data_IF_643779085444
#
_entry.id   IF_643779085444
#
_cell.length_a   1.000
_cell.length_b   1.000
_cell.length_c   1.000
_cell.angle_alpha   90.00
_cell.angle_beta   90.00
_cell.angle_gamma   90.00
#
_symmetry.space_group_name_H-M   'P 1'
#
loop_
_entity.id
_entity.type
_entity.pdbx_description
1 polymer ?
#
# COMPACT_ATOMS: atom_id res chain seq x y z
N UNK A 1 -22.41 10.34 18.03
CA UNK A 1 -21.71 9.39 16.80
C UNK A 1 -20.81 8.27 16.99
N UNK A 2 -20.36 7.51 17.97
CA UNK A 2 -19.05 6.87 17.52
C UNK A 2 -18.33 7.36 17.02
N UNK A 3 -16.86 7.58 17.06
CA UNK A 3 -15.98 7.64 15.55
C UNK A 3 -15.86 6.56 15.74
N UNK A 4 -15.94 5.77 14.90
CA UNK A 4 -15.45 4.42 13.24
C UNK A 4 -14.39 4.85 13.14
N UNK A 5 -13.18 4.54 14.47
CA UNK A 5 -11.35 4.71 13.90
C UNK A 5 -11.17 3.67 12.96
N UNK A 6 -10.64 4.17 11.90
CA UNK A 6 -9.96 3.48 10.61
C UNK A 6 -8.96 2.82 11.04
N UNK A 7 -9.08 1.77 12.61
CA UNK A 7 -8.17 1.00 13.06
C UNK A 7 -7.27 0.20 12.17
N UNK A 8 -7.36 -0.13 10.99
CA UNK A 8 -5.73 -0.83 9.74
C UNK A 8 -5.62 0.17 9.06
N UNK A 9 -6.59 1.42 8.81
CA UNK A 9 -6.07 1.82 7.43
C UNK A 9 -5.27 3.45 7.55
N UNK A 10 -4.29 3.55 6.83
CA UNK A 10 -3.90 5.20 6.77
C UNK A 10 -4.58 5.33 5.26
N UNK A 11 -5.23 6.58 5.50
CA UNK A 11 -6.22 7.22 4.24
C UNK A 11 -5.60 8.42 3.50
N UNK A 12 -5.30 8.73 2.53
CA UNK A 12 -4.74 9.84 1.82
C UNK A 12 -5.07 9.79 0.63
N UNK A 13 -4.72 11.21 0.17
CA UNK A 13 -5.76 11.58 -1.74
C UNK A 13 -4.48 10.80 -2.90
N UNK A 14 -5.07 10.07 -3.14
CA UNK A 14 -4.26 9.90 -4.71
C UNK A 14 -2.61 11.47 -5.29
N UNK A 15 -3.58 12.33 -5.08
CA UNK A 15 -2.38 13.43 -5.04
C UNK A 15 -1.08 13.35 -4.22
N UNK A 16 -0.85 12.84 -3.17
CA UNK A 16 -0.29 12.30 -2.55
C UNK A 16 0.65 11.58 -2.38
N UNK A 17 -0.34 10.15 -2.87
CA UNK A 17 0.36 8.93 -2.96
C UNK A 17 1.45 8.92 -4.74
N UNK A 18 0.95 10.17 -5.58
CA UNK A 18 1.98 10.33 -6.73
C UNK A 18 2.45 11.82 -6.50
N UNK A 19 2.80 12.05 -5.23
CA UNK A 19 3.81 13.12 -4.89
C UNK A 19 5.33 12.50 -4.78
N UNK A 20 6.15 13.17 -4.66
CA UNK A 20 7.57 12.86 -4.55
C UNK A 20 7.76 13.95 -3.57
N UNK A 21 8.07 13.43 -2.17
CA UNK A 21 8.86 14.05 -0.91
C UNK A 21 10.20 14.08 -1.03
N UNK A 22 10.69 15.60 -0.64
CA UNK A 22 12.28 16.05 -1.11
C UNK A 22 12.89 15.90 0.26
N UNK A 23 14.08 14.67 -0.22
CA UNK A 23 15.07 14.06 1.16
C UNK A 23 14.21 13.90 2.56
N UNK A 24 13.28 13.50 2.37
CA UNK A 24 12.27 12.82 3.70
C UNK A 24 13.32 11.55 4.13
N UNK A 25 13.63 11.44 5.62
CA UNK A 25 14.32 10.26 6.20
C UNK A 25 12.95 9.63 6.53
N UNK A 26 13.15 8.37 6.64
CA UNK A 26 12.13 7.14 7.79
C UNK A 26 11.28 7.55 8.08
N UNK A 27 12.25 8.27 9.75
CA UNK A 27 11.32 8.86 10.86
C UNK A 27 10.67 9.75 10.70
N UNK A 28 10.89 11.13 9.72
CA UNK A 28 9.42 11.75 9.15
C UNK A 28 8.51 10.94 8.38
N UNK A 29 8.86 10.28 7.43
CA UNK A 29 7.80 8.88 7.07
C UNK A 29 6.78 8.57 8.08
N UNK A 30 7.54 8.06 8.90
CA UNK A 30 6.76 7.60 10.00
C UNK A 30 5.82 8.10 10.88
N UNK A 31 6.39 9.35 11.45
CA UNK A 31 5.26 10.66 11.79
C UNK A 31 4.35 10.90 10.60
N UNK A 32 4.38 10.93 9.57
CA UNK A 32 3.35 11.25 8.52
C UNK A 32 2.47 9.69 9.04
N UNK A 33 2.65 9.05 8.42
CA UNK A 33 1.89 7.93 9.09
C UNK A 33 1.45 7.53 10.48
N UNK A 34 2.21 8.00 11.30
CA UNK A 34 1.13 8.20 12.92
C UNK A 34 -0.09 9.40 13.18
N UNK A 35 0.11 10.15 11.83
CA UNK A 35 -0.53 11.16 12.06
C UNK A 35 -1.32 10.88 11.38
N UNK A 36 -1.64 10.47 9.99
CA UNK A 36 -2.83 10.12 9.29
C UNK A 36 -3.69 9.08 10.61
N UNK A 37 -3.03 8.14 11.58
CA UNK A 37 -3.91 7.49 12.36
C UNK A 37 -4.62 8.38 13.28
N UNK A 38 -4.22 9.65 13.61
CA UNK A 38 -4.87 10.57 14.40
C UNK A 38 -5.75 11.54 13.81
N UNK A 39 -6.07 11.64 12.55
CA UNK A 39 -6.62 12.25 12.30
C UNK A 39 -7.89 11.20 11.35
N UNK A 40 -9.22 11.56 11.12
CA UNK A 40 -10.09 10.95 10.30
C UNK A 40 -10.39 11.62 8.55
N UNK A 41 -9.71 11.01 7.77
CA UNK A 41 -10.13 11.86 6.32
C UNK A 41 -11.48 12.00 6.04
N UNK A 42 -12.36 11.91 6.62
CA UNK A 42 -13.95 11.77 6.16
C UNK A 42 -14.69 12.56 7.59
N UNK A 43 -13.59 13.64 7.95
CA UNK A 43 -14.23 14.82 8.68
C UNK A 43 -14.56 15.69 8.07
N UNK A 44 -16.45 15.95 8.07
CA UNK A 44 -17.30 17.17 7.80
C UNK A 44 -16.52 18.35 8.04
N UNK A 45 -15.46 19.05 9.06
CA UNK A 45 -15.22 20.24 9.54
C UNK A 45 -13.40 20.11 10.43
N UNK A 46 -12.58 19.76 9.20
CA UNK A 46 -10.87 19.27 9.94
C UNK A 46 -10.62 20.54 9.99
N UNK A 47 -10.06 20.96 11.18
CA UNK A 47 -9.28 22.29 11.63
C UNK A 47 -7.82 21.98 10.79
N UNK A 48 -7.29 20.88 10.37
CA UNK A 48 -6.19 20.83 9.82
C UNK A 48 -5.05 21.00 11.04
N UNK A 49 -5.59 21.04 12.14
CA UNK A 49 -4.67 20.62 13.17
C UNK A 49 -4.22 19.31 14.12
N UNK A 50 -3.32 19.01 14.37
CA UNK A 50 -3.21 17.36 14.61
C UNK A 50 -2.34 17.35 15.95
N UNK A 51 -3.01 16.64 17.49
CA UNK A 51 -1.96 16.43 18.78
C UNK A 51 -1.06 15.28 18.17
N UNK A 52 0.56 15.84 17.92
CA UNK A 52 0.90 14.77 18.08
C UNK A 52 1.68 14.53 19.63
N UNK A 53 1.30 13.01 19.96
CA UNK A 53 2.01 12.56 21.19
C UNK A 53 3.41 11.64 20.81
N UNK A 54 4.38 12.14 21.44
CA UNK A 54 5.74 11.28 21.32
C UNK A 54 5.58 10.12 22.02
N UNK A 55 4.71 9.95 23.30
CA UNK A 55 5.01 8.59 24.07
C UNK A 55 3.69 7.71 23.20
N UNK A 56 3.21 8.05 22.96
CA UNK A 56 1.89 7.49 21.80
C UNK A 56 2.56 7.00 20.01
N UNK A 57 3.41 7.83 20.00
CA UNK A 57 4.12 7.24 18.43
C UNK A 57 5.37 6.42 18.79
N UNK A 58 6.16 6.27 19.77
CA UNK A 58 7.13 5.22 20.73
C UNK A 58 6.56 4.14 20.83
N UNK A 59 5.09 3.82 21.52
CA UNK A 59 4.10 3.17 21.49
C UNK A 59 4.01 2.27 20.03
N UNK A 60 3.05 3.46 18.98
CA UNK A 60 2.68 2.74 17.78
C UNK A 60 4.36 2.27 17.03
N UNK A 61 5.36 2.56 17.37
CA UNK A 61 6.36 1.81 16.65
C UNK A 61 7.11 0.99 17.47
N UNK A 62 6.06 0.74 18.12
CA UNK A 62 6.71 -0.54 19.01
C UNK A 62 7.95 -0.64 20.13
N UNK A 63 8.01 0.91 20.87
CA UNK A 63 9.78 0.89 20.95
C UNK A 63 9.68 1.01 22.47
N UNK A 64 10.23 0.10 23.24
CA UNK A 64 10.00 0.06 24.26
C UNK A 64 10.81 1.93 25.54
N UNK A 65 9.59 2.42 26.29
CA UNK A 65 10.16 3.66 26.83
C UNK A 65 11.20 3.07 27.89
N UNK A 66 12.58 3.49 27.48
CA UNK A 66 13.50 3.23 27.87
C UNK A 66 13.85 5.01 28.31
N UNK A 67 14.14 5.35 29.43
CA UNK A 67 13.98 6.90 29.94
C UNK A 67 14.73 7.53 29.07
N UNK A 68 14.38 7.68 27.59
CA UNK A 68 15.04 8.82 27.04
C UNK A 68 14.40 9.89 27.08
N UNK A 69 14.46 10.97 28.03
CA UNK A 69 13.71 12.52 28.03
C UNK A 69 15.30 13.07 26.66
N UNK A 70 14.33 13.74 26.08
CA UNK A 70 15.42 14.14 24.94
C UNK A 70 15.25 15.57 24.92
N UNK A 71 16.68 16.31 25.27
CA UNK A 71 16.76 18.00 25.40
C UNK A 71 16.16 18.56 24.48
N UNK A 72 16.04 19.96 24.60
CA UNK A 72 15.16 20.57 24.36
C UNK A 72 15.70 20.65 22.53
N UNK A 73 16.97 21.25 22.38
CA UNK A 73 17.47 21.23 21.30
C UNK A 73 17.27 19.87 20.45
N UNK A 74 17.01 18.53 20.97
CA UNK A 74 16.24 17.42 19.83
C UNK A 74 15.15 17.36 19.44
N UNK A 75 14.35 18.21 20.63
CA UNK A 75 12.83 18.31 20.18
C UNK A 75 12.58 19.78 19.13
N UNK A 76 13.38 20.46 19.20
CA UNK A 76 13.43 21.83 18.21
C UNK A 76 13.99 21.14 16.66
N UNK A 77 15.01 20.59 16.98
CA UNK A 77 15.39 20.37 15.07
C UNK A 77 14.90 18.84 15.00
N UNK A 78 13.96 18.33 15.51
CA UNK A 78 12.50 17.07 15.51
C UNK A 78 11.77 18.13 14.62
N UNK A 79 11.33 19.42 15.22
CA UNK A 79 10.08 20.26 14.42
C UNK A 79 10.93 20.72 13.43
N UNK A 80 11.94 21.29 13.33
CA UNK A 80 12.23 22.18 12.18
C UNK A 80 11.97 21.00 11.13
N UNK A 81 12.47 19.75 11.28
CA UNK A 81 12.65 18.95 10.66
C UNK A 81 11.29 18.32 9.58
N UNK A 82 10.35 18.69 10.46
CA UNK A 82 9.00 18.33 10.19
C UNK A 82 8.38 19.87 9.15
N UNK A 83 8.60 20.59 9.86
CA UNK A 83 8.02 21.76 8.89
C UNK A 83 8.64 21.97 7.47
N UNK A 84 9.89 21.71 7.34
CA UNK A 84 10.83 21.48 5.98
C UNK A 84 10.22 20.47 5.07
N UNK A 85 9.16 19.21 5.54
CA UNK A 85 8.79 18.59 5.17
C UNK A 85 8.45 19.29 3.59
N UNK A 86 8.70 18.91 2.72
CA UNK A 86 7.96 19.62 1.40
C UNK A 86 8.20 18.55 0.59
N UNK A 87 7.65 18.99 -1.04
CA UNK A 87 7.06 17.93 -2.24
C UNK A 87 6.69 18.54 -3.28
N UNK A 88 6.64 17.40 -4.36
CA UNK A 88 5.76 17.90 -5.41
C UNK A 88 4.69 17.25 -5.86
N UNK A 89 4.25 17.16 -7.13
CA UNK A 89 3.20 16.50 -7.56
C UNK A 89 3.11 17.15 -9.08
N UNK A 90 3.04 16.63 -10.14
CA UNK A 90 2.39 16.61 -11.43
C UNK A 90 0.56 16.58 -11.39
N UNK A 91 0.17 17.84 -11.05
CA UNK A 91 -1.43 17.68 -11.35
C UNK A 91 -1.68 18.04 -13.37
N UNK A 92 -2.63 16.64 -13.50
CA UNK A 92 -2.97 16.28 -14.57
C UNK A 92 -4.09 17.13 -14.90
N UNK A 93 -4.79 17.20 -14.05
CA UNK A 93 -6.27 18.35 -14.05
C UNK A 93 -5.72 19.77 -14.85
N UNK A 94 -4.91 20.47 -14.42
CA UNK A 94 -4.18 21.73 -14.96
C UNK A 94 -3.19 21.99 -15.01
N UNK A 95 -2.35 20.14 -15.82
CA UNK A 95 -1.36 20.10 -16.29
C UNK A 95 0.04 21.19 -15.91
N UNK A 96 0.13 21.12 -14.05
CA UNK A 96 0.92 22.21 -13.75
C UNK A 96 1.69 21.00 -12.55
N UNK A 97 2.85 21.85 -12.70
CA UNK A 97 3.75 21.28 -11.22
C UNK A 97 3.80 22.25 -10.37
N UNK A 98 3.28 21.42 -8.81
CA UNK A 98 2.84 21.79 -8.09
C UNK A 98 3.69 21.56 -7.00
N UNK A 99 4.14 22.81 -6.43
CA UNK A 99 5.18 21.92 -5.07
C UNK A 99 4.28 22.49 -3.82
N UNK A 100 4.65 22.26 -2.63
CA UNK A 100 3.90 21.98 -1.39
C UNK A 100 4.79 21.58 -0.22
N UNK A 101 4.30 22.25 0.71
CA UNK A 101 4.72 21.95 2.35
C UNK A 101 3.92 21.27 3.09
N UNK A 102 4.25 20.17 3.82
CA UNK A 102 3.40 19.33 4.13
C UNK A 102 2.59 20.17 5.17
N UNK A 103 3.49 20.99 6.50
CA UNK A 103 3.02 21.84 7.41
C UNK A 103 3.43 22.99 7.62
N UNK A 104 2.98 23.60 8.24
CA UNK A 104 3.07 25.30 8.20
C UNK A 104 3.84 25.43 9.12
N UNK A 105 3.14 24.85 10.56
CA UNK A 105 3.64 25.12 11.53
C UNK A 105 3.76 23.85 12.92
N UNK A 106 4.98 23.91 13.95
CA UNK A 106 4.45 22.98 14.95
C UNK A 106 4.54 24.16 15.93
N UNK A 107 3.17 24.00 17.18
CA UNK A 107 3.28 24.63 18.18
C UNK A 107 3.66 23.79 19.24
N UNK A 108 4.85 23.84 20.04
CA UNK A 108 5.40 22.90 21.62
C UNK A 108 4.62 23.92 23.16
N UNK A 109 4.09 23.09 23.35
CA UNK A 109 3.22 23.49 24.96
C UNK A 109 4.24 23.37 26.35
N UNK A 110 4.70 24.37 26.90
CA UNK A 110 5.57 24.70 27.83
C UNK A 110 5.32 23.74 29.19
N UNK A 111 3.88 23.65 29.35
CA UNK A 111 3.22 22.57 30.06
C UNK A 111 3.63 21.07 30.01
N UNK A 112 3.40 21.06 28.90
CA UNK A 112 3.69 19.35 28.22
C UNK A 112 4.26 19.14 26.61
N UNK A 113 6.07 19.39 27.19
CA UNK A 113 7.23 19.11 26.07
C UNK A 113 6.78 17.69 25.28
N UNK A 114 6.05 17.19 25.52
CA UNK A 114 6.28 15.45 25.10
C UNK A 114 4.65 15.64 23.83
N UNK A 115 3.90 16.80 23.95
CA UNK A 115 2.85 17.08 23.12
C UNK A 115 2.97 18.42 22.18
N UNK A 116 2.67 18.06 20.72
CA UNK A 116 3.04 19.12 19.77
C UNK A 116 1.44 19.12 18.79
N UNK A 117 1.44 20.05 19.01
CA UNK A 117 0.38 21.02 18.08
C UNK A 117 0.98 20.87 16.65
N UNK A 118 0.97 19.99 15.39
CA UNK A 118 0.99 19.99 13.95
C UNK A 118 0.15 20.78 12.80
N UNK A 119 0.43 21.82 12.58
CA UNK A 119 -0.26 22.43 11.36
C UNK A 119 -0.41 22.16 10.41
N UNK A 120 -1.66 21.27 9.55
CA UNK A 120 -1.11 21.43 7.83
C UNK A 120 -0.84 21.93 7.49
N UNK A 121 -0.53 22.77 6.46
CA UNK A 121 -0.55 23.48 5.39
C UNK A 121 -1.45 23.18 4.17
N UNK A 122 -1.77 24.30 3.29
CA UNK A 122 -2.38 23.81 2.70
C UNK A 122 -2.61 22.43 1.83
N UNK A 123 -1.72 22.38 1.16
CA UNK A 123 -1.66 20.77 0.57
C UNK A 123 -1.67 19.86 1.64
N UNK A 124 -1.14 19.44 2.64
CA UNK A 124 -1.57 18.19 4.34
C UNK A 124 -2.61 18.79 4.28
N UNK A 125 -3.54 19.51 4.18
CA UNK A 125 -5.18 19.77 4.18
C UNK A 125 -5.20 18.77 3.33
N UNK A 126 -5.23 19.07 1.65
CA UNK A 126 -5.92 18.39 0.74
C UNK A 126 -5.07 16.66 0.70
N UNK A 127 -4.40 16.29 1.10
CA UNK A 127 -3.65 14.80 1.38
C UNK A 127 -3.97 14.15 2.16
N UNK A 128 -4.79 14.64 3.18
CA UNK A 128 -4.86 14.10 3.84
C UNK A 128 -6.53 14.27 4.79
N UNK A 129 -7.24 15.02 4.01
CA UNK A 129 -8.49 15.38 4.32
C UNK A 129 -9.72 15.68 3.22
N UNK A 130 -10.94 14.21 3.05
CA UNK A 130 -11.74 14.57 1.66
C UNK A 130 -12.15 16.06 1.35
N UNK A 131 -12.55 17.05 2.04
CA UNK A 131 -12.92 17.88 1.72
C UNK A 131 -12.11 18.82 0.62
N UNK A 132 -11.21 19.19 1.69
CA UNK A 132 -10.31 20.03 1.05
C UNK A 132 -9.83 19.33 -0.31
N UNK A 133 -9.58 18.14 -0.01
CA UNK A 133 -9.28 17.70 -1.32
C UNK A 133 -10.35 17.84 -3.00
N UNK A 134 -12.05 17.41 -2.65
CA UNK A 134 -12.89 18.07 -3.19
C UNK A 134 -12.91 19.68 -3.49
N UNK A 135 -12.66 20.26 -3.26
CA UNK A 135 -12.61 21.89 -2.84
C UNK A 135 -11.60 22.20 -3.55
N UNK A 136 -10.56 21.53 -3.95
CA UNK A 136 -9.22 21.58 -4.56
C UNK A 136 -9.82 21.28 -5.97
N UNK A 137 -10.08 19.94 -6.16
CA UNK A 137 -10.48 19.27 -7.37
C UNK A 137 -11.82 19.96 -7.94
N UNK A 138 -12.53 20.65 -7.32
CA UNK A 138 -13.94 21.40 -7.85
C UNK A 138 -14.85 19.71 -7.98
N UNK A 139 -14.92 19.11 -7.49
CA UNK A 139 -15.49 17.61 -7.35
C UNK A 139 -16.46 17.05 -6.48
N UNK A 140 -17.44 16.33 -6.76
CA UNK A 140 -17.89 15.51 -5.62
C UNK A 140 -17.97 14.22 -4.94
N UNK A 141 -16.51 14.17 -5.51
CA UNK A 141 -15.72 12.86 -5.25
C UNK A 141 -14.26 13.21 -5.51
N UNK A 142 -13.44 12.48 -4.18
CA UNK A 142 -12.07 12.19 -4.63
C UNK A 142 -11.68 10.64 -4.81
N UNK A 143 -10.61 10.27 -5.36
CA UNK A 143 -9.71 9.32 -5.51
C UNK A 143 -8.72 9.26 -4.50
N UNK A 144 -8.55 8.12 -3.51
CA UNK A 144 -7.75 8.05 -2.47
C UNK A 144 -7.05 6.54 -2.05
N UNK A 145 -6.07 6.77 -1.70
CA UNK A 145 -5.38 5.06 -1.49
C UNK A 145 -5.58 4.98 -0.01
N UNK A 146 -5.47 3.59 -0.06
CA UNK A 146 -6.40 3.21 2.03
C UNK A 146 -4.85 2.35 1.79
N UNK A 147 -4.05 2.28 3.25
CA UNK A 147 -2.81 2.07 3.44
C UNK A 147 -2.65 0.88 4.44
N UNK A 148 -2.56 -0.24 4.39
CA UNK A 148 -2.82 -1.02 5.76
C UNK A 148 -1.44 -0.60 6.82
N UNK A 149 -1.80 -0.08 8.07
CA UNK A 149 -0.93 0.46 9.18
C UNK A 149 -0.04 -0.07 9.39
N UNK A 150 0.53 -1.40 8.91
CA UNK A 150 1.52 -2.22 9.32
C UNK A 150 2.71 -1.66 8.52
N UNK A 151 2.02 -0.97 7.37
CA UNK A 151 3.52 -0.46 6.54
C UNK A 151 4.64 0.61 7.27
N UNK A 152 4.44 0.61 8.55
CA UNK A 152 5.02 1.51 9.57
C UNK A 152 6.49 0.52 9.82
N UNK A 153 6.41 -0.76 9.81
CA UNK A 153 6.97 -1.65 9.98
C UNK A 153 8.14 -2.34 8.87
N UNK A 154 8.07 -1.57 7.72
CA UNK A 154 8.78 -1.48 6.52
C UNK A 154 10.04 -0.67 6.78
N UNK A 155 11.12 -1.22 6.66
CA UNK A 155 12.50 -0.39 6.20
C UNK A 155 12.61 0.16 5.35
N UNK A 156 13.00 1.53 5.16
CA UNK A 156 13.35 2.57 3.54
C UNK A 156 12.23 3.61 3.22
N UNK A 157 12.32 4.42 3.48
CA UNK A 157 11.28 5.49 2.47
C UNK A 157 10.90 5.23 0.97
N UNK A 158 11.11 4.54 0.60
CA UNK A 158 11.39 4.14 -1.24
C UNK A 158 10.49 2.47 -1.19
N UNK A 159 10.85 1.74 -0.13
CA UNK A 159 10.16 0.37 0.24
C UNK A 159 8.74 1.14 0.90
N UNK A 160 8.41 1.68 1.27
CA UNK A 160 7.36 2.61 2.05
C UNK A 160 6.70 3.29 0.74
N UNK A 161 7.23 4.07 0.18
CA UNK A 161 6.60 4.69 -1.13
C UNK A 161 6.12 3.47 -2.49
N UNK A 162 7.16 2.55 -2.68
CA UNK A 162 6.57 1.53 -3.43
C UNK A 162 5.22 0.99 -2.88
N UNK A 163 5.12 0.61 -1.52
CA UNK A 163 4.26 -0.05 -0.79
C UNK A 163 2.73 0.85 -1.42
N UNK A 164 3.04 1.83 -1.09
CA UNK A 164 1.70 2.81 -1.33
C UNK A 164 1.44 3.13 -2.79
N UNK A 165 2.30 3.04 -3.67
CA UNK A 165 1.75 2.94 -4.96
C UNK A 165 1.26 1.76 -5.51
N UNK A 166 1.52 0.75 -4.89
CA UNK A 166 0.89 -0.78 -4.94
C UNK A 166 -0.85 -0.83 -4.14
N UNK A 167 -0.80 -0.01 -3.37
CA UNK A 167 -1.99 0.30 -2.18
C UNK A 167 -3.20 0.84 -3.26
N UNK A 168 -2.89 1.74 -3.88
CA UNK A 168 -3.66 2.90 -4.73
C UNK A 168 -4.37 1.67 -5.84
N UNK A 169 -3.63 0.24 -6.37
CA UNK A 169 -4.14 -0.43 -7.81
C UNK A 169 -4.41 -2.09 -6.57
N UNK A 170 -4.62 -1.89 -5.27
CA UNK A 170 -4.98 -3.05 -4.62
C UNK A 170 -6.53 -3.99 -4.85
N UNK A 171 -6.99 -3.28 -5.19
CA UNK A 171 -8.16 -3.58 -5.86
C UNK A 171 -8.72 -4.34 -7.08
N UNK A 172 -7.90 -3.73 -7.46
CA UNK A 172 -7.49 -4.60 -9.24
C UNK A 172 -6.79 -5.71 -9.15
N UNK A 173 -5.45 -5.50 -8.10
CA UNK A 173 -4.68 -6.74 -8.36
C UNK A 173 -3.27 -6.23 -9.33
N UNK A 174 -3.38 -5.23 -9.77
CA UNK A 174 -2.52 -5.17 -10.73
C UNK A 174 -2.05 -3.56 -11.29
N UNK A 175 -0.90 -3.33 -11.51
CA UNK A 175 -0.22 -1.85 -12.03
C UNK A 175 0.73 -1.85 -13.10
N UNK A 176 0.65 -1.20 -14.07
CA UNK A 176 1.70 -1.15 -15.05
C UNK A 176 1.94 0.43 -15.25
N UNK A 177 3.11 0.66 -15.06
CA UNK A 177 4.04 2.06 -15.15
C UNK A 177 5.32 1.65 -15.89
N UNK A 178 5.61 3.45 -16.70
CA UNK A 178 6.66 2.99 -17.19
C UNK A 178 7.84 2.91 -15.97
N UNK A 179 9.42 2.44 -16.56
CA UNK A 179 10.41 2.14 -15.66
C UNK A 179 10.86 3.56 -15.18
N UNK A 180 10.73 4.22 -15.88
CA UNK A 180 10.54 5.88 -15.63
C UNK A 180 10.26 6.67 -15.22
N UNK A 181 9.09 7.01 -15.31
CA UNK A 181 7.82 7.49 -13.74
C UNK A 181 8.20 6.41 -12.66
N UNK A 182 8.39 4.81 -12.80
CA UNK A 182 8.72 4.51 -11.08
C UNK A 182 9.53 4.82 -10.86
N UNK A 183 10.62 5.04 -11.61
CA UNK A 183 12.08 4.92 -10.89
C UNK A 183 11.87 6.66 -10.40
N UNK A 184 11.34 7.90 -10.96
CA UNK A 184 11.28 9.02 -10.46
C UNK A 184 10.11 8.97 -9.24
N UNK A 185 8.91 8.36 -9.10
CA UNK A 185 7.95 8.58 -8.23
C UNK A 185 8.60 7.78 -6.96
N UNK A 186 9.97 6.97 -6.92
CA UNK A 186 10.67 6.21 -5.98
C UNK A 186 12.02 7.25 -5.22
N UNK A 187 12.21 8.09 -6.26
CA UNK A 187 13.36 9.04 -6.15
C UNK A 187 14.59 8.58 -6.53
N UNK A 188 14.31 7.84 -7.25
CA UNK A 188 16.09 6.98 -8.15
C UNK A 188 16.41 7.78 -9.36
N UNK A 189 15.53 8.91 -9.63
CA UNK A 189 16.03 9.34 -10.47
C UNK A 189 15.43 11.29 -9.97
N UNK A 190 16.69 11.91 -10.45
CA UNK A 190 16.37 13.25 -9.68
C UNK A 190 17.30 14.47 -10.67
N UNK A 191 17.11 15.55 -10.52
CA UNK A 191 17.46 16.82 -11.48
C UNK A 191 18.73 17.57 -10.66
N UNK A 192 20.51 17.55 -10.55
CA UNK A 192 20.99 18.57 -9.84
C UNK A 192 21.33 19.32 -10.86
N UNK A 193 21.89 20.54 -10.51
CA UNK A 193 22.51 21.87 -11.00
C UNK A 193 23.83 21.55 -11.47
N UNK A 194 24.14 21.62 -12.39
CA UNK A 194 24.98 21.86 -13.33
C UNK A 194 26.91 21.98 -12.75
N UNK A 195 28.03 21.27 -12.81
CA UNK A 195 29.16 21.69 -11.61
C UNK A 195 29.53 23.33 -11.82
N UNK A 196 29.25 23.70 -13.40
CA UNK A 196 30.22 25.23 -13.74
C UNK A 196 29.12 26.60 -12.86
N UNK A 197 28.44 26.30 -12.83
CA UNK A 197 27.40 27.18 -12.15
C UNK A 197 27.85 27.78 -10.67
N UNK A 198 28.25 28.41 -10.42
CA UNK A 198 29.03 29.02 -8.99
C UNK A 198 27.94 29.96 -8.59
N UNK A 199 27.05 30.33 -8.92
CA UNK A 199 25.71 31.01 -8.36
C UNK A 199 24.87 30.39 -7.25
N UNK A 200 25.62 30.29 -5.89
CA UNK A 200 24.96 28.95 -5.51
C UNK A 200 23.60 29.31 -4.27
N UNK A 201 22.68 30.12 -4.84
CA UNK A 201 21.91 31.10 -3.75
C UNK A 201 20.55 30.77 -3.71
N UNK A 202 20.06 30.02 -5.12
CA UNK A 202 18.21 30.41 -4.75
C UNK A 202 17.41 29.28 -5.77
N UNK A 203 18.49 28.15 -5.62
CA UNK A 203 17.41 27.44 -6.77
C UNK A 203 17.38 25.52 -6.28
N UNK A 204 16.68 25.44 -5.13
CA UNK A 204 16.39 24.62 -4.92
C UNK A 204 14.77 24.46 -4.72
N UNK A 205 14.12 25.50 -5.75
CA UNK A 205 13.09 25.84 -6.40
C UNK A 205 12.75 25.13 -8.14
N UNK A 206 13.83 24.81 -8.61
CA UNK A 206 13.80 24.92 -9.74
C UNK A 206 14.59 23.22 -10.54
N UNK A 207 14.63 22.19 -9.93
CA UNK A 207 14.91 21.31 -9.97
C UNK A 207 13.48 20.22 -10.56
N UNK A 208 12.60 21.07 -10.75
CA UNK A 208 11.41 19.79 -10.86
C UNK A 208 10.21 20.40 -11.71
N UNK A 209 10.55 21.38 -12.14
CA UNK A 209 9.90 21.91 -13.93
C UNK A 209 10.69 21.24 -14.71
N UNK A 210 11.56 20.34 -14.57
CA UNK A 210 12.59 19.96 -15.76
C UNK A 210 11.97 18.37 -15.25
N UNK A 211 11.72 17.80 -14.75
CA UNK A 211 10.96 16.16 -14.67
C UNK A 211 9.91 15.44 -15.52
N UNK A 212 9.10 16.87 -15.73
CA UNK A 212 8.19 17.39 -16.79
C UNK A 212 8.19 17.81 -18.15
N UNK A 213 9.21 18.65 -18.48
CA UNK A 213 9.72 19.52 -19.48
C UNK A 213 10.90 19.07 -19.47
N UNK A 214 11.64 18.10 -19.75
CA UNK A 214 13.20 18.08 -20.27
C UNK A 214 13.93 18.47 -21.08
N UNK A 215 13.38 19.03 -22.14
CA UNK A 215 13.58 19.34 -23.70
C UNK A 215 14.04 21.16 -23.18
N UNK A 216 13.70 21.69 -23.02
CA UNK A 216 14.09 23.16 -22.97
C UNK A 216 14.93 23.48 -22.00
N UNK A 217 15.59 22.98 -21.29
CA UNK A 217 16.55 23.06 -20.40
C UNK A 217 17.61 22.59 -19.90
N UNK A 218 18.28 21.23 -21.19
CA UNK A 218 19.43 21.02 -21.27
C UNK A 218 20.42 21.49 -20.85
N UNK A 219 20.26 22.88 -20.84
CA UNK A 219 21.96 23.95 -20.49
C UNK A 219 22.10 23.72 -19.10
N UNK A 220 21.36 24.18 -18.14
CA UNK A 220 21.06 24.24 -16.59
C UNK A 220 21.53 23.22 -15.80
N UNK A 221 21.07 21.82 -16.05
CA UNK A 221 20.81 20.97 -15.03
C UNK A 221 21.35 19.53 -15.59
N UNK A 222 21.77 18.50 -15.08
CA UNK A 222 22.42 17.70 -14.99
C UNK A 222 20.90 16.58 -14.52
N UNK A 223 20.80 15.37 -14.92
CA UNK A 223 20.21 14.00 -14.58
C UNK A 223 20.61 13.40 -13.71
N UNK A 224 20.62 13.04 -12.71
CA UNK A 224 21.09 12.05 -11.78
C UNK A 224 20.10 10.96 -11.64
N UNK A 225 20.67 9.72 -12.56
CA UNK A 225 20.17 8.44 -11.91
C UNK A 225 20.58 7.74 -10.86
N UNK A 226 20.15 7.15 -9.91
CA UNK A 226 20.89 6.38 -9.08
C UNK A 226 20.18 4.79 -9.34
N UNK A 227 21.16 3.76 -9.07
CA UNK A 227 21.03 2.68 -10.27
C UNK A 227 20.59 2.74 -11.60
N UNK A 228 21.43 3.10 -12.17
CA UNK A 228 21.29 3.49 -13.83
C UNK A 228 20.81 2.22 -14.36
N UNK A 229 21.23 1.07 -14.35
CA UNK A 229 21.36 -0.41 -15.17
C UNK A 229 20.31 -0.79 -14.42
N UNK A 230 19.08 -1.90 -15.41
CA UNK A 230 18.38 -2.61 -15.07
C UNK A 230 18.52 -3.54 -14.04
N UNK A 231 19.62 -4.37 -14.40
CA UNK A 231 20.37 -5.52 -13.39
C UNK A 231 20.28 -5.22 -12.13
N UNK A 232 20.96 -3.98 -11.81
CA UNK A 232 21.16 -3.13 -10.40
C UNK A 232 19.90 -2.75 -9.73
N UNK A 233 19.08 -1.88 -10.15
CA UNK A 233 18.26 -1.46 -10.06
C UNK A 233 17.10 -2.62 -9.14
N UNK A 234 16.66 -3.62 -10.23
CA UNK A 234 15.85 -5.25 -10.10
C UNK A 234 17.10 -5.89 -8.61
N UNK A 235 18.39 -5.82 -9.02
CA UNK A 235 18.94 -6.53 -7.42
C UNK A 235 18.89 -6.09 -5.94
N UNK A 236 19.07 -4.95 -6.24
CA UNK A 236 19.06 -3.93 -4.81
C UNK A 236 17.86 -3.51 -4.75
N UNK A 237 17.32 -3.21 -5.13
CA UNK A 237 16.30 -2.38 -4.58
C UNK A 237 14.25 -3.16 -5.23
N UNK A 238 14.59 -3.48 -6.72
CA UNK A 238 12.97 -4.19 -6.63
C UNK A 238 12.87 -5.65 -6.59
N UNK A 239 13.52 -6.38 -6.53
CA UNK A 239 13.78 -7.66 -5.77
C UNK A 239 13.47 -7.83 -4.19
N UNK A 240 14.67 -7.51 -3.95
CA UNK A 240 14.46 -7.11 -2.23
C UNK A 240 13.38 -6.73 -1.65
N UNK A 241 12.44 -5.11 -2.55
CA UNK A 241 11.51 -4.82 -1.75
C UNK A 241 10.19 -5.64 -1.78
N UNK A 242 10.06 -6.78 -2.96
CA UNK A 242 9.29 -7.20 -3.57
C UNK A 242 9.07 -8.84 -2.50
N UNK A 243 10.48 -9.40 -1.75
CA UNK A 243 10.34 -10.52 -0.98
C UNK A 243 10.09 -9.96 0.30
N UNK A 244 10.57 -8.33 1.05
CA UNK A 244 10.44 -8.03 2.26
C UNK A 244 8.83 -7.83 2.58
N UNK A 245 7.86 -7.10 0.92
CA UNK A 245 6.45 -7.55 1.16
C UNK A 245 5.75 -8.56 1.70
N UNK A 246 6.21 -9.72 0.57
CA UNK A 246 5.61 -11.21 0.34
C UNK A 246 5.99 -11.53 1.76
N UNK A 247 7.08 -10.96 2.57
CA UNK A 247 7.13 -11.87 3.72
C UNK A 247 6.33 -11.43 4.76
N UNK A 248 5.83 -10.52 4.78
CA UNK A 248 5.37 -9.41 6.17
C UNK A 248 3.64 -9.79 6.10
N UNK A 249 3.75 -10.75 6.72
CA UNK A 249 2.29 -11.22 6.67
C UNK A 249 0.84 -10.31 7.63
N UNK A 250 1.19 -9.30 8.20
CA UNK A 250 0.38 -8.55 8.58
C UNK A 250 0.14 -7.28 7.13
N UNK A 251 0.59 -6.98 6.25
CA UNK A 251 0.64 -6.68 5.46
C UNK A 251 -0.86 -6.67 4.71
N UNK A 252 -1.47 -5.86 3.89
CA UNK A 252 -2.74 -6.36 2.88
C UNK A 252 -2.84 -6.55 1.81
N UNK A 253 -1.27 -6.96 1.08
CA UNK A 253 -0.89 -7.18 0.08
C UNK A 253 0.20 -7.93 0.12
N UNK A 254 -0.45 -9.08 -1.10
CA UNK A 254 0.76 -10.25 -1.08
C UNK A 254 0.76 -11.14 -2.81
N UNK A 255 1.60 -11.87 -2.75
CA UNK A 255 1.73 -12.49 -3.93
C UNK A 255 2.34 -11.55 -4.73
N UNK A 256 3.21 -10.42 -4.60
CA UNK A 256 3.54 -9.38 -5.63
C UNK A 256 4.68 -9.74 -6.72
N UNK A 257 4.16 -9.63 -7.78
CA UNK A 257 5.65 -10.15 -8.65
C UNK A 257 5.81 -8.94 -10.08
N UNK A 258 6.24 -9.32 -10.95
CA UNK A 258 5.91 -8.67 -11.96
C UNK A 258 6.80 -8.88 -13.64
N UNK A 259 6.15 -8.41 -14.25
CA UNK A 259 6.84 -8.74 -15.73
C UNK A 259 7.51 -7.74 -16.58
N UNK A 260 8.34 -7.25 -17.14
CA UNK A 260 8.78 -6.72 -17.91
C UNK A 260 8.32 -6.22 -19.35
N UNK A 261 7.98 -4.86 -19.26
CA UNK A 261 7.84 -4.50 -20.61
C UNK A 261 8.92 -3.68 -21.69
N UNK A 262 9.21 -4.36 -23.04
CA UNK A 262 10.44 -4.04 -23.10
C UNK A 262 10.03 -3.32 -24.80
N UNK A 263 10.69 -2.31 -25.23
CA UNK A 263 10.54 -1.28 -26.53
C UNK A 263 12.25 -1.64 -27.22
N UNK A 264 12.05 -3.07 -28.45
CA UNK A 264 13.13 -3.68 -29.12
C UNK A 264 13.79 -4.39 -27.53
N UNK A 265 15.47 -3.99 -27.33
CA UNK A 265 15.86 -4.26 -26.45
C UNK A 265 15.81 -3.69 -25.11
N UNK A 266 15.75 -3.03 -24.85
CA UNK A 266 15.52 -2.09 -23.49
C UNK A 266 14.12 -2.48 -22.74
N UNK A 267 14.33 -2.46 -21.85
CA UNK A 267 12.98 -2.47 -20.32
C UNK A 267 12.86 -0.64 -20.60
N UNK A 268 11.37 -0.99 -21.06
CA UNK A 268 10.83 0.46 -20.83
C UNK A 268 9.33 0.56 -19.77
N UNK A 269 9.49 -0.47 -19.26
CA UNK A 269 8.04 -0.85 -18.31
C UNK A 269 7.92 -2.12 -17.13
N UNK A 270 7.24 -1.65 -16.44
CA UNK A 270 6.81 -2.70 -15.76
C UNK A 270 5.30 -2.72 -15.16
N UNK A 271 5.38 -4.14 -15.29
CA UNK A 271 3.48 -5.23 -14.61
C UNK A 271 3.77 -5.25 -13.38
N UNK A 272 3.31 -4.86 -12.68
CA UNK A 272 3.03 -5.90 -11.22
C UNK A 272 1.66 -6.42 -11.21
N UNK A 273 1.53 -7.40 -10.30
CA UNK A 273 0.80 -8.15 -10.42
C UNK A 273 0.61 -8.91 -8.51
N UNK A 274 -0.39 -8.34 -8.11
CA UNK A 274 -0.39 -9.01 -6.08
C UNK A 274 -1.96 -8.57 -5.89
N UNK A 275 -2.42 -9.65 -5.09
CA UNK A 275 -3.67 -9.73 -4.34
C UNK A 275 -3.86 -9.37 -3.00
N UNK A 276 -4.88 -8.55 -2.73
CA UNK A 276 -5.54 -7.57 -1.62
C UNK A 276 -5.54 -9.05 -0.80
N UNK A 277 -4.73 -9.28 0.29
CA UNK A 277 -5.06 -10.01 1.58
C UNK A 277 -6.64 -9.96 1.98
N UNK A 278 -7.15 -11.23 2.43
CA UNK A 278 -8.67 -11.19 2.73
C UNK A 278 -8.36 -10.96 4.54
N UNK A 279 -8.99 -10.05 5.22
CA UNK A 279 -8.98 -9.76 6.50
C UNK A 279 -10.19 -10.74 7.29
N UNK A 280 -9.65 -11.40 8.11
CA UNK A 280 -10.74 -12.52 8.43
C UNK A 280 -12.10 -11.71 8.87
N UNK A 281 -11.87 -10.58 9.55
CA UNK A 281 -12.82 -8.86 10.39
C UNK A 281 -13.45 -8.60 9.15
N UNK A 282 -13.21 -8.47 7.65
CA UNK A 282 -13.94 -8.01 6.72
C UNK A 282 -14.68 -9.07 5.52
N UNK A 283 -14.49 -10.14 6.10
CA UNK A 283 -15.17 -11.08 5.10
C UNK A 283 -16.65 -10.99 5.42
N UNK A 284 -17.21 -11.14 3.93
CA UNK A 284 -18.91 -10.98 4.31
C UNK A 284 -19.48 -12.60 4.60
N UNK A 285 -20.48 -12.39 5.37
CA UNK A 285 -21.02 -13.85 5.81
C UNK A 285 -20.55 -14.82 4.91
N UNK A 286 -21.04 -14.60 3.56
CA UNK A 286 -21.10 -15.45 2.07
C UNK A 286 -19.36 -16.53 2.07
N UNK A 287 -18.64 -15.56 2.12
CA UNK A 287 -17.23 -15.84 2.98
C UNK A 287 -16.83 -16.38 4.07
N UNK A 288 -17.24 -15.96 5.06
CA UNK A 288 -17.08 -17.06 5.77
C UNK A 288 -18.06 -18.18 5.91
N UNK A 289 -19.24 -18.44 5.34
CA UNK A 289 -19.79 -19.58 4.89
C UNK A 289 -18.76 -20.58 3.99
N UNK A 290 -18.58 -20.17 3.14
CA UNK A 290 -17.21 -20.74 2.64
C UNK A 290 -15.70 -21.15 2.97
N UNK A 291 -15.62 -20.38 3.77
CA UNK A 291 -14.73 -21.18 4.59
C UNK A 291 -14.95 -21.74 5.22
N UNK A 292 -15.71 -22.08 6.28
CA UNK A 292 -16.40 -23.12 7.37
C UNK A 292 -16.53 -24.59 6.08
N UNK A 293 -17.12 -24.21 5.27
CA UNK A 293 -17.61 -25.08 4.09
C UNK A 293 -16.64 -25.68 3.44
N UNK A 294 -15.73 -25.39 2.91
CA UNK A 294 -14.49 -26.39 2.73
C UNK A 294 -13.68 -26.63 3.56
N UNK A 295 -13.18 -26.03 5.17
CA UNK A 295 -12.84 -26.63 5.58
C UNK A 295 -13.07 -27.96 6.31
N UNK A 296 -14.80 -28.15 6.19
CA UNK A 296 -14.69 -28.96 7.11
C UNK A 296 -14.71 -30.38 5.49
N UNK A 297 -14.37 -30.03 4.84
CA UNK A 297 -14.77 -30.81 3.94
C UNK A 297 -12.88 -31.39 3.54
N UNK A 298 -12.07 -30.78 4.43
CA UNK A 298 -10.22 -31.12 4.58
C UNK A 298 -9.29 -30.17 3.96
N UNK A 299 -9.95 -29.26 3.35
CA UNK A 299 -8.78 -27.71 2.96
C UNK A 299 -8.60 -27.16 4.37
N UNK A 300 -7.23 -26.81 4.32
CA UNK A 300 -6.69 -25.87 5.14
C UNK A 300 -7.65 -24.88 5.12
N UNK A 301 -8.04 -23.75 6.37
CA UNK A 301 -8.36 -22.67 6.62
C UNK A 301 -7.65 -21.36 5.41
N UNK A 302 -6.09 -21.75 5.72
CA UNK A 302 -5.28 -20.98 4.54
C UNK A 302 -5.47 -21.22 2.55
N UNK A 303 -5.88 -22.94 2.61
CA UNK A 303 -6.10 -23.26 1.15
C UNK A 303 -7.10 -22.60 0.76
N UNK A 304 -8.43 -22.46 1.67
CA UNK A 304 -9.78 -21.85 1.75
C UNK A 304 -9.44 -20.21 1.02
N UNK A 305 -9.34 -19.83 2.47
CA UNK A 305 -8.86 -18.13 2.38
C UNK A 305 -8.26 -17.91 0.99
N UNK A 306 -7.09 -18.41 0.59
CA UNK A 306 -6.32 -18.46 -0.68
C UNK A 306 -7.31 -18.71 -1.66
N UNK A 307 -7.91 -19.52 -1.91
CA UNK A 307 -8.94 -19.76 -2.96
C UNK A 307 -10.28 -18.65 -3.31
N UNK A 308 -10.90 -18.15 -1.97
CA UNK A 308 -11.72 -17.07 -1.67
C UNK A 308 -11.06 -15.77 -2.61
N UNK A 309 -9.91 -15.91 -2.69
CA UNK A 309 -8.52 -14.61 -2.62
C UNK A 309 -8.76 -14.61 -4.48
N UNK A 310 -8.69 -15.83 -4.78
CA UNK A 310 -8.14 -15.82 -5.88
C UNK A 310 -9.54 -16.27 -7.48
N UNK A 311 -10.50 -17.27 -6.74
CA UNK A 311 -11.55 -17.11 -7.44
C UNK A 311 -13.15 -16.55 -7.26
N UNK A 312 -12.81 -16.51 -6.12
CA UNK A 312 -14.21 -16.41 -4.98
C UNK A 312 -15.08 -17.29 -5.00
N UNK A 313 -15.75 -17.34 -3.50
CA UNK A 313 -17.12 -18.04 -2.97
C UNK A 313 -17.74 -18.64 -4.33
N UNK A 314 -18.76 -18.25 -4.87
CA UNK A 314 -19.19 -18.19 -5.84
C UNK A 314 -19.02 -19.56 -6.86
N UNK A 315 -17.70 -19.19 -7.43
CA UNK A 315 -17.32 -20.16 -8.35
C UNK A 315 -16.20 -21.60 -7.76
N UNK A 316 -16.08 -21.02 -6.18
CA UNK A 316 -15.54 -22.83 -5.38
C UNK A 316 -16.91 -23.23 -5.53
N UNK A 317 -17.66 -22.98 -4.75
CA UNK A 317 -19.36 -23.63 -5.01
C UNK A 317 -19.22 -24.76 -6.27
N UNK A 318 -19.52 -23.59 -7.54
CA UNK A 318 -19.47 -24.02 -8.35
C UNK A 318 -18.88 -25.33 -8.92
N UNK A 319 -17.24 -24.92 -8.55
CA UNK A 319 -16.75 -26.07 -9.23
C UNK A 319 -16.72 -27.22 -8.31
N UNK A 320 -17.13 -27.48 -7.05
CA UNK A 320 -17.43 -28.13 -6.41
C UNK A 320 -18.95 -29.13 -6.58
N UNK A 321 -19.60 -28.40 -7.08
CA UNK A 321 -20.79 -29.41 -7.46
C UNK A 321 -20.82 -29.97 -8.74
N UNK A 322 -19.88 -29.35 -9.80
CA UNK A 322 -19.55 -30.14 -11.21
C UNK A 322 -18.78 -31.30 -10.72
N UNK A 323 -17.64 -31.24 -9.86
CA UNK A 323 -16.56 -32.27 -9.71
C UNK A 323 -16.94 -33.69 -8.90
N UNK A 324 -17.94 -33.29 -7.71
CA UNK A 324 -18.59 -34.05 -7.22
C UNK A 324 -19.78 -34.12 -6.78
N UNK A 325 -20.89 -35.04 -6.69
CA UNK A 325 -21.47 -35.74 -5.86
C UNK A 325 -21.72 -36.07 -4.36
N UNK A 326 -22.48 -35.43 -3.40
CA UNK A 326 -22.89 -36.48 -2.43
C UNK A 326 -23.50 -38.27 -2.55
N UNK A 327 -23.27 -39.22 -1.78
CA UNK A 327 -24.16 -40.43 -2.29
C UNK A 327 -25.40 -39.67 -1.71
N UNK A 328 -26.16 -40.51 -3.01
CA UNK A 328 -27.82 -39.86 -3.56
C UNK A 328 -28.67 -40.85 -2.98
N UNK A 329 -27.97 -41.83 -2.50
CA UNK A 329 -28.52 -42.97 -2.08
C UNK A 329 -28.31 -43.47 -0.39
N UNK A 330 -27.86 -42.11 0.24
CA UNK A 330 -27.59 -42.19 1.64
C UNK A 330 -29.09 -43.12 2.31
N UNK A 331 -30.40 -42.53 2.00
CA UNK A 331 -31.46 -43.16 2.66
C UNK A 331 -31.65 -44.24 2.44
N UNK A 332 -31.34 -44.60 1.06
CA UNK A 332 -31.93 -46.61 0.82
C UNK A 332 -31.23 -47.39 1.22
N UNK A 333 -31.90 -48.11 1.79
CA UNK A 333 -31.87 -49.55 2.50
C UNK A 333 -31.25 -50.61 1.98
N UNK A 334 -31.75 -50.52 0.51
CA UNK A 334 -31.00 -51.26 -0.27
C UNK A 334 -29.91 -51.07 -1.00
N UNK A 335 -29.24 -49.58 -1.08
CA UNK A 335 -27.89 -49.43 -1.42
C UNK A 335 -26.71 -49.95 -0.86
N UNK A 336 -25.87 -50.91 -1.60
CA UNK A 336 -24.59 -50.73 -1.25
C UNK A 336 -24.03 -49.34 -0.51
N UNK A 337 -24.50 -47.93 -0.09
CA UNK A 337 -23.89 -47.17 0.02
C UNK A 337 -24.82 -46.21 1.38
N UNK A 338 -25.60 -47.46 1.92
CA UNK A 338 -26.60 -47.02 2.66
C UNK A 338 -26.03 -46.77 3.98
N UNK A 339 -26.37 -45.52 4.20
CA UNK A 339 -25.67 -44.65 5.40
C UNK A 339 -24.07 -44.22 5.68
N UNK A 340 -23.37 -44.42 4.58
CA UNK A 340 -22.31 -44.09 4.03
C UNK A 340 -22.18 -42.45 3.63
N UNK A 341 -21.21 -42.13 4.24
CA UNK A 341 -21.05 -40.68 4.03
C UNK A 341 -19.61 -40.62 2.83
N UNK A 342 -19.89 -41.13 1.79
CA UNK A 342 -18.93 -41.14 1.13
C UNK A 342 -19.39 -39.85 -0.59
N UNK A 343 -18.44 -38.98 -1.11
CA UNK A 343 -18.30 -38.58 -2.39
C UNK A 343 -17.89 -39.84 -3.27
N UNK A 344 -18.64 -39.19 -4.65
CA UNK A 344 -18.38 -39.70 -5.71
C UNK A 344 -17.71 -38.84 -6.92
N UNK A 345 -16.57 -39.00 -7.75
CA UNK A 345 -16.29 -38.26 -8.59
C UNK A 345 -17.14 -38.00 -9.72
N UNK A 346 -18.16 -37.25 -10.16
CA UNK A 346 -19.03 -36.94 -10.98
C UNK A 346 -18.36 -37.65 -12.26
N UNK A 347 -17.23 -37.69 -12.72
CA UNK A 347 -16.15 -37.64 -14.27
C UNK A 347 -15.91 -39.24 -14.24
N UNK A 348 -16.18 -39.72 -13.20
CA UNK A 348 -15.60 -41.64 -13.37
C UNK A 348 -16.75 -42.26 -12.57
N UNK A 349 -17.41 -41.56 -11.78
CA UNK A 349 -18.56 -42.55 -10.96
C UNK A 349 -17.08 -42.71 -9.67
N UNK A 350 -16.24 -42.60 -9.72
CA UNK A 350 -15.52 -43.52 -8.43
C UNK A 350 -15.45 -42.73 -7.06
N UNK A 351 -15.13 -43.76 -6.14
CA UNK A 351 -15.86 -43.33 -4.47
C UNK A 351 -14.23 -41.95 -4.39
N UNK A 352 -14.40 -41.27 -3.94
CA UNK A 352 -13.35 -40.11 -3.43
C UNK A 352 -13.33 -40.76 -1.85
N UNK A 353 -11.71 -41.39 -1.59
CA UNK A 353 -11.14 -41.33 -0.13
C UNK A 353 -10.75 -40.32 0.44
N UNK A 354 -10.36 -39.58 -0.41
CA UNK A 354 -9.86 -38.43 0.94
C UNK A 354 -10.21 -36.58 0.09
N UNK A 355 -11.40 -36.87 0.65
CA UNK A 355 -12.01 -35.45 -0.38
C UNK A 355 -11.20 -33.36 -0.10
N UNK A 356 -10.54 -33.63 0.76
CA UNK A 356 -9.44 -32.71 1.00
C UNK A 356 -8.15 -32.60 -0.20
N UNK A 357 -8.28 -33.72 -0.28
CA UNK A 357 -6.74 -34.33 -1.01
C UNK A 357 -7.20 -34.19 -2.92
N UNK A 358 -8.46 -34.83 -2.76
CA UNK A 358 -9.26 -34.52 -4.21
C UNK A 358 -9.45 -32.91 -4.49
N UNK A 359 -10.05 -32.43 -3.51
CA UNK A 359 -10.03 -31.18 -3.67
C UNK A 359 -8.61 -30.44 -4.32
N UNK A 360 -7.39 -30.42 -3.72
CA UNK A 360 -6.67 -30.05 -3.96
C UNK A 360 -6.02 -30.48 -5.12
N UNK A 361 -6.09 -31.85 -5.66
CA UNK A 361 -5.68 -32.61 -6.59
C UNK A 361 -6.31 -32.17 -7.88
N UNK A 362 -7.83 -32.19 -8.05
CA UNK A 362 -8.61 -32.34 -8.97
C UNK A 362 -9.20 -30.85 -9.67
N UNK A 363 -10.02 -30.76 -8.49
CA UNK A 363 -10.99 -29.46 -8.59
C UNK A 363 -10.35 -27.96 -8.09
N UNK A 364 -9.27 -27.93 -7.70
CA UNK A 364 -8.52 -26.43 -7.41
C UNK A 364 -7.17 -26.44 -7.64
N UNK A 365 -6.57 -26.11 -8.92
CA UNK A 365 -5.43 -26.18 -9.51
C UNK A 365 -4.29 -25.14 -9.13
N UNK A 366 -5.52 -24.48 -8.72
CA UNK A 366 -4.54 -22.88 -8.04
C UNK A 366 -3.78 -23.39 -7.07
N UNK A 367 -4.05 -24.24 -6.29
CA UNK A 367 -3.64 -24.70 -4.84
C UNK A 367 -2.29 -25.63 -5.25
N UNK A 368 -2.05 -25.77 -6.12
CA UNK A 368 -0.49 -26.49 -6.95
C UNK A 368 0.64 -26.03 -7.11
N UNK A 369 0.13 -24.47 -7.28
CA UNK A 369 1.26 -22.91 -8.31
C UNK A 369 1.12 -22.41 -6.50
#
# INVERSE_FOLDING_TARGET
MEKKENKNYLIQSNYFTKSILKDVSEIQKDIIYFLQTQIDFTEPDPTGKVIFNYDKFLKYKKIDIKKNAYSSDEILKFCEGLVDINGMFYNKQTSSTVFFNLFSDVEVNDLNPKEFTISFANFGKIFFYEKFAMEYAKTSKIQYTQIESSIIDLRGDKRKKFFEILSQYKQTGFYKVSLEEFKKLLGFIVYVNHPNDSNSIDNQHIQLRLLFQGDEYSNKYKRQEYLQSWSEFKRVFLDPAIEDFNSKTKLDISNIGYKTIRTGRKITGLHFTFQKRLEKAALSEDMLRAIKYFTEYGLTESQTVFLLQRIGAKEMYHRFNLACTFNRNYDEKNSKYFRQKIWIDNATGETIKKLGGFLYEKVFPELKN
#
